data_IF_532403431833
#
_entry.id   IF_532403431833
#
_cell.length_a   1.000
_cell.length_b   1.000
_cell.length_c   1.000
_cell.angle_alpha   90.00
_cell.angle_beta   90.00
_cell.angle_gamma   90.00
#
_symmetry.space_group_name_H-M   'P 1'
#
loop_
_entity.id
_entity.type
_entity.pdbx_description
1 polymer ?
#
# COMPACT_ATOMS: atom_id res chain seq x y z
N UNK A 1 18.96 -8.18 6.67
CA UNK A 1 17.78 -8.89 5.86
C UNK A 1 18.11 -10.06 6.49
N UNK A 2 16.86 -11.15 6.70
CA UNK A 2 16.79 -12.57 7.48
C UNK A 2 16.03 -13.51 6.45
N UNK A 3 17.31 -14.76 6.18
CA UNK A 3 16.72 -16.07 4.73
C UNK A 3 15.88 -16.38 5.96
N UNK A 4 14.55 -16.98 5.16
CA UNK A 4 13.77 -17.89 5.45
C UNK A 4 13.86 -19.04 4.94
N UNK A 5 14.01 -20.34 5.22
CA UNK A 5 13.70 -21.72 4.48
C UNK A 5 12.53 -22.19 4.63
N UNK A 6 11.39 -22.65 3.64
CA UNK A 6 10.12 -23.54 4.22
C UNK A 6 10.35 -24.32 2.81
N UNK A 7 9.73 -25.48 3.55
CA UNK A 7 9.23 -26.61 3.08
C UNK A 7 7.78 -26.22 2.49
N UNK A 8 7.32 -26.82 1.12
CA UNK A 8 6.27 -26.42 0.44
C UNK A 8 6.10 -27.75 -0.38
N UNK A 9 4.63 -28.08 -0.70
CA UNK A 9 4.24 -29.10 -1.59
C UNK A 9 4.77 -28.81 -3.25
N UNK A 10 5.25 -29.69 -4.01
CA UNK A 10 5.88 -29.32 -5.34
C UNK A 10 5.14 -29.19 -6.20
N UNK A 11 3.77 -29.03 -6.10
CA UNK A 11 2.41 -28.40 -7.09
C UNK A 11 2.37 -27.56 -6.28
N UNK A 12 2.27 -27.03 -4.88
CA UNK A 12 2.51 -25.58 -4.78
C UNK A 12 3.57 -24.27 -5.44
N UNK A 13 5.12 -25.07 -5.33
CA UNK A 13 5.78 -24.59 -5.72
C UNK A 13 5.86 -24.21 -7.70
N UNK A 14 5.68 -25.30 -8.15
CA UNK A 14 5.24 -25.02 -9.75
C UNK A 14 4.12 -24.29 -10.04
N UNK A 15 2.84 -24.22 -9.34
CA UNK A 15 1.68 -22.87 -9.23
C UNK A 15 2.60 -21.77 -8.99
N UNK A 16 3.68 -21.15 -8.03
CA UNK A 16 4.03 -19.71 -7.63
C UNK A 16 4.90 -19.82 -8.91
N UNK A 17 5.49 -20.10 -9.20
CA UNK A 17 6.73 -20.23 -10.39
C UNK A 17 5.88 -19.56 -11.64
N UNK A 18 4.68 -20.24 -11.94
CA UNK A 18 3.50 -19.91 -12.76
C UNK A 18 3.33 -18.46 -12.58
N UNK A 19 3.07 -18.66 -11.73
CA UNK A 19 1.99 -17.41 -11.40
C UNK A 19 3.50 -15.84 -11.34
N UNK A 20 4.35 -15.99 -10.42
CA UNK A 20 5.56 -15.41 -10.75
C UNK A 20 5.93 -15.22 -11.96
N UNK A 21 6.11 -15.85 -12.84
CA UNK A 21 6.48 -15.79 -14.43
C UNK A 21 5.75 -15.00 -15.20
N UNK A 22 3.93 -15.08 -14.52
CA UNK A 22 2.96 -14.22 -15.08
C UNK A 22 3.08 -13.08 -15.09
N UNK A 23 3.94 -12.28 -13.78
CA UNK A 23 3.77 -11.04 -13.16
C UNK A 23 5.09 -10.76 -13.54
N UNK A 24 5.95 -10.92 -14.13
CA UNK A 24 7.07 -10.46 -14.30
C UNK A 24 7.84 -10.31 -12.78
N UNK A 25 7.86 -11.31 -12.32
CA UNK A 25 8.64 -10.89 -10.66
C UNK A 25 9.29 -12.09 -10.33
N UNK A 26 10.34 -12.28 -9.44
CA UNK A 26 10.95 -13.69 -9.01
C UNK A 26 9.97 -14.30 -7.93
N UNK A 27 9.54 -15.41 -7.94
CA UNK A 27 9.23 -16.74 -6.67
C UNK A 27 9.20 -16.29 -5.54
N UNK A 28 10.40 -15.54 -4.81
CA UNK A 28 10.49 -15.23 -3.91
C UNK A 28 10.18 -13.75 -3.26
N UNK A 29 9.63 -13.24 -4.51
CA UNK A 29 8.81 -11.66 -4.34
C UNK A 29 7.68 -11.91 -4.25
N UNK A 30 6.96 -12.92 -5.37
CA UNK A 30 5.80 -13.48 -4.61
C UNK A 30 5.20 -13.63 -3.44
N UNK A 31 6.09 -15.14 -2.71
CA UNK A 31 6.33 -15.04 -1.28
C UNK A 31 6.01 -13.68 -0.78
N UNK A 32 7.00 -12.94 -0.37
CA UNK A 32 7.08 -11.66 0.31
C UNK A 32 5.83 -10.93 -0.03
N UNK A 33 5.34 -10.94 -1.52
CA UNK A 33 3.76 -10.01 -1.36
C UNK A 33 2.72 -10.58 -0.52
N UNK A 34 2.79 -11.76 -0.89
CA UNK A 34 1.42 -12.82 -0.04
C UNK A 34 1.86 -12.65 1.04
N UNK A 35 3.15 -12.85 2.04
CA UNK A 35 2.68 -13.06 3.16
C UNK A 35 2.65 -11.30 4.03
N UNK A 36 3.11 -10.86 3.71
CA UNK A 36 2.91 -9.32 3.56
C UNK A 36 1.45 -9.04 4.04
N UNK A 37 0.58 -9.36 2.62
CA UNK A 37 -0.74 -9.24 2.52
C UNK A 37 -1.26 -10.34 3.78
N UNK A 38 -1.38 -11.38 4.16
CA UNK A 38 -1.73 -12.01 5.49
C UNK A 38 -1.39 -10.98 6.42
N UNK A 39 -0.37 -10.68 6.15
CA UNK A 39 -0.12 -9.83 8.14
C UNK A 39 -0.68 -8.45 7.97
N UNK A 40 -1.29 -7.53 6.95
CA UNK A 40 -1.83 -6.34 6.84
C UNK A 40 -2.16 -5.95 8.37
N UNK A 41 -3.31 -7.02 8.50
CA UNK A 41 -4.49 -7.04 9.99
C UNK A 41 -3.64 -7.61 11.64
N UNK A 42 -2.10 -7.65 11.54
CA UNK A 42 -1.50 -7.93 12.26
C UNK A 42 -0.77 -7.08 12.60
N UNK A 43 0.02 -6.53 11.68
CA UNK A 43 1.06 -5.07 11.85
C UNK A 43 0.30 -4.21 11.73
N UNK A 44 0.44 -3.58 12.90
CA UNK A 44 -0.30 -2.21 12.68
C UNK A 44 0.07 -0.99 11.45
N UNK A 45 -0.70 -0.61 11.20
CA UNK A 45 -0.39 0.31 10.02
C UNK A 45 0.96 1.30 10.50
N UNK A 46 1.67 1.75 9.78
CA UNK A 46 2.53 2.79 10.28
C UNK A 46 1.49 3.82 10.78
N UNK A 47 1.89 4.62 11.54
CA UNK A 47 1.40 5.52 12.39
C UNK A 47 1.28 6.77 11.37
N UNK A 48 0.96 6.51 10.09
CA UNK A 48 -0.23 7.53 9.12
C UNK A 48 -0.86 7.59 9.40
N UNK A 49 -1.56 8.40 10.51
CA UNK A 49 -3.00 9.40 10.40
C UNK A 49 -3.24 9.25 9.29
N UNK A 50 -4.37 8.44 8.69
CA UNK A 50 -5.09 8.14 7.37
C UNK A 50 -5.11 9.82 7.08
N UNK A 51 -5.60 10.67 7.84
CA UNK A 51 -5.90 12.44 7.60
C UNK A 51 -4.76 12.95 7.28
N UNK A 52 -3.33 12.41 7.20
CA UNK A 52 -2.06 13.08 6.45
C UNK A 52 -1.74 12.89 5.12
N UNK A 53 -2.45 11.26 5.07
CA UNK A 53 -2.32 11.29 3.33
C UNK A 53 -3.38 12.02 2.64
N UNK A 54 -4.26 12.47 3.23
CA UNK A 54 -4.88 13.38 2.32
C UNK A 54 -4.49 15.03 2.88
N UNK A 55 -3.42 15.24 3.68
CA UNK A 55 -3.14 16.42 3.85
C UNK A 55 -2.36 17.11 2.11
N UNK A 56 -2.89 18.25 1.93
CA UNK A 56 -2.22 18.97 0.89
C UNK A 56 -2.82 17.97 -0.56
N UNK A 57 -4.00 17.42 -0.08
CA UNK A 57 -5.26 17.50 -1.65
C UNK A 57 -5.08 18.54 -1.98
N UNK A 58 -4.63 18.79 -2.88
CA UNK A 58 -4.76 19.93 -3.88
C UNK A 58 -3.89 20.45 -4.95
N UNK A 59 -3.90 21.50 -5.96
CA UNK A 59 -3.09 21.68 -6.60
C UNK A 59 -1.97 21.85 -6.61
N UNK A 60 -0.72 21.76 -6.95
CA UNK A 60 1.11 22.15 -6.34
C UNK A 60 0.14 24.47 -6.37
N UNK A 61 0.48 24.58 -4.84
CA UNK A 61 0.41 26.20 -5.08
C UNK A 61 -0.98 26.54 -4.48
N UNK A 62 -2.07 25.67 -3.89
CA UNK A 62 -3.48 25.57 -3.48
C UNK A 62 -3.08 26.35 -1.84
N UNK A 63 -2.94 27.03 -1.64
CA UNK A 63 -2.87 27.86 -0.17
C UNK A 63 -4.80 28.28 -0.53
N UNK A 64 -5.01 28.46 1.06
CA UNK A 64 -6.10 28.87 1.38
C UNK A 64 -6.50 29.57 2.56
N UNK A 65 -6.97 30.90 3.06
CA UNK A 65 -7.13 31.15 4.35
C UNK A 65 -8.07 30.50 4.66
N UNK A 66 -8.31 30.69 6.09
CA UNK A 66 -9.62 31.07 6.53
C UNK A 66 -10.72 31.91 6.54
N UNK A 67 -11.54 31.22 5.56
CA UNK A 67 -12.75 32.37 5.36
C UNK A 67 -12.85 32.73 3.70
N UNK A 68 -11.63 32.40 3.09
CA UNK A 68 -12.12 32.33 1.56
C UNK A 68 -12.79 30.98 0.84
N UNK A 69 -13.11 30.34 1.74
CA UNK A 69 -14.22 29.37 1.64
C UNK A 69 -15.71 29.59 1.40
N UNK A 70 -15.69 30.10 2.88
CA UNK A 70 -16.75 30.92 3.27
C UNK A 70 -17.51 32.42 2.70
N UNK A 71 -16.34 32.97 1.74
CA UNK A 71 -16.84 34.00 0.68
C UNK A 71 -17.77 33.42 -0.54
N UNK A 72 -16.88 32.30 -1.13
CA UNK A 72 -17.37 31.88 -2.02
C UNK A 72 -18.67 31.09 -2.02
N UNK A 73 -18.96 30.30 -0.84
CA UNK A 73 -19.45 29.50 -0.62
C UNK A 73 -21.39 30.46 -0.44
N UNK A 74 -21.36 31.50 0.92
CA UNK A 74 -21.92 31.91 1.72
C UNK A 74 -21.84 33.23 1.14
N UNK A 75 -21.60 33.63 -0.23
CA UNK A 75 -21.89 35.17 -0.61
C UNK A 75 -22.92 36.10 0.26
N UNK A 76 -22.43 37.05 0.54
CA UNK A 76 -23.97 37.87 1.58
C UNK A 76 -24.34 38.82 0.42
#
# INVERSE_FOLDING_TARGET
>A
MKTISITIDEHLDDAAKLEAKRRGISKSELIRRGLLHMLKDITPAPDDDPWMTLAGFGPVGLSVEPGEIDDVVYDT
#
